data_IF_215738512852
#
_entry.id   IF_215738512852
#
_cell.length_a   1.000
_cell.length_b   1.000
_cell.length_c   1.000
_cell.angle_alpha   90.00
_cell.angle_beta   90.00
_cell.angle_gamma   90.00
#
_symmetry.space_group_name_H-M   'P 1'
#
loop_
_entity.id
_entity.type
_entity.pdbx_description
1 polymer ?
#
# COMPACT_ATOMS: atom_id res chain seq x y z
N UNK A 1 0.41 -8.02 12.26
CA UNK A 1 1.62 -7.59 12.47
C UNK A 1 1.96 -6.38 12.00
N UNK A 2 2.64 -5.16 12.75
CA UNK A 2 2.97 -4.30 12.05
C UNK A 2 4.26 -4.05 11.21
N UNK A 3 4.21 -3.42 10.16
CA UNK A 3 5.91 -3.28 9.60
C UNK A 3 5.64 -1.90 9.42
N UNK A 4 7.25 -1.49 9.01
CA UNK A 4 7.86 -0.47 8.69
C UNK A 4 8.84 -0.87 7.32
N UNK A 5 7.80 -0.46 6.28
CA UNK A 5 8.79 -0.97 5.04
C UNK A 5 9.22 0.15 4.13
N UNK A 6 9.97 0.15 3.42
CA UNK A 6 10.02 1.33 1.98
C UNK A 6 10.05 0.19 0.63
N UNK A 7 9.21 1.40 -0.61
CA UNK A 7 8.60 0.47 -1.80
C UNK A 7 7.44 1.57 -2.22
N UNK A 8 7.60 1.48 -3.59
CA UNK A 8 6.44 2.47 -4.64
C UNK A 8 5.16 1.87 -4.28
N UNK A 9 4.48 3.21 -4.69
CA UNK A 9 2.97 3.30 -4.18
C UNK A 9 2.59 2.91 -5.79
N UNK A 10 2.03 1.66 -6.30
CA UNK A 10 1.43 1.81 -7.86
C UNK A 10 -0.24 1.58 -7.83
N UNK A 11 -0.87 1.74 -9.11
CA UNK A 11 -2.44 2.31 -9.53
C UNK A 11 -2.59 0.96 -10.60
N UNK A 12 -2.86 0.16 -9.45
CA UNK A 12 -3.22 -1.28 -10.98
C UNK A 12 -4.78 -0.78 -11.43
N UNK A 13 -4.63 -1.68 -12.19
CA UNK A 13 -5.90 -1.55 -13.33
C UNK A 13 -6.62 -2.83 -13.14
N UNK A 14 -6.99 -2.77 -11.97
CA UNK A 14 -8.15 -4.14 -12.26
C UNK A 14 -9.27 -3.66 -11.03
N UNK A 15 -10.55 -4.19 -12.28
CA UNK A 15 -11.82 -4.14 -10.87
C UNK A 15 -11.88 -2.08 -10.93
N UNK A 16 -12.63 -1.42 -10.00
CA UNK A 16 -12.70 -0.16 -10.13
C UNK A 16 -10.92 0.30 -9.77
N UNK A 17 -9.68 -0.42 -10.03
CA UNK A 17 -8.71 0.32 -9.46
C UNK A 17 -8.13 0.28 -8.19
N UNK A 18 -7.31 -0.43 -7.85
CA UNK A 18 -6.66 -0.59 -6.49
C UNK A 18 -5.86 -0.25 -6.25
N UNK A 19 -5.08 0.78 -5.47
CA UNK A 19 -3.63 1.25 -4.80
C UNK A 19 -3.31 0.07 -4.17
N UNK A 20 -1.90 -0.18 -4.71
CA UNK A 20 -0.60 -1.27 -4.07
C UNK A 20 0.49 -0.57 -3.38
N UNK A 21 0.98 -1.22 -2.42
CA UNK A 21 2.26 -0.64 -2.21
C UNK A 21 3.09 -2.03 -2.21
N UNK A 22 4.11 -1.98 -3.18
CA UNK A 22 5.17 -2.48 -3.82
C UNK A 22 6.53 -2.69 -2.71
N UNK A 23 7.02 -3.08 -1.39
CA UNK A 23 8.04 -3.08 -1.18
C UNK A 23 9.25 -3.13 -1.62
N UNK A 24 10.38 -2.82 -1.79
CA UNK A 24 11.89 -2.58 -2.01
C UNK A 24 12.07 -4.80 -2.16
N UNK A 25 11.60 -5.37 -1.69
CA UNK A 25 11.98 -6.86 -0.87
C UNK A 25 11.06 -7.65 -1.67
N UNK A 26 10.30 -6.73 -2.68
CA UNK A 26 8.90 -7.68 -4.16
C UNK A 26 7.45 -7.75 -3.23
N UNK A 27 7.48 -7.46 -2.06
CA UNK A 27 5.91 -7.45 -1.54
C UNK A 27 5.22 -6.34 -1.37
N UNK A 28 3.89 -7.25 -2.05
CA UNK A 28 2.68 -6.56 -2.26
C UNK A 28 1.93 -6.10 -1.46
N UNK A 29 1.19 -5.29 -1.25
CA UNK A 29 0.02 -5.06 -0.16
C UNK A 29 -1.04 -3.93 -0.66
N UNK A 30 -2.23 -4.42 -0.62
CA UNK A 30 -3.21 -3.37 -0.96
C UNK A 30 -3.34 -2.11 -0.15
N UNK A 31 -3.56 -1.14 -0.46
CA UNK A 31 -3.78 0.17 0.15
C UNK A 31 -5.11 0.84 -0.08
N UNK A 32 -6.10 0.81 0.94
CA UNK A 32 -7.47 1.52 0.80
C UNK A 32 -7.31 2.62 0.14
N UNK A 33 -8.77 2.81 -0.92
CA UNK A 33 -9.15 4.30 -1.10
C UNK A 33 -9.27 4.96 -0.72
N UNK A 34 -9.42 4.97 1.00
CA UNK A 34 -9.36 6.09 1.70
C UNK A 34 -8.13 6.24 2.34
N UNK A 35 -7.06 6.02 1.76
CA UNK A 35 -5.71 6.61 2.97
C UNK A 35 -5.43 7.98 2.35
N UNK A 36 -4.45 8.94 2.66
CA UNK A 36 -3.97 10.02 2.65
C UNK A 36 -3.73 10.08 1.04
N UNK A 37 -4.37 11.19 0.07
CA UNK A 37 -3.79 11.40 -1.18
C UNK A 37 -2.56 11.75 -1.69
N UNK A 38 -2.19 12.56 -0.34
CA UNK A 38 -0.50 12.51 -0.37
C UNK A 38 0.35 11.72 -0.44
N UNK A 39 -0.08 10.10 -0.28
CA UNK A 39 0.28 8.71 -0.42
C UNK A 39 0.08 8.30 -1.60
N UNK A 40 -1.33 8.18 -1.91
CA UNK A 40 -1.90 7.78 -3.19
C UNK A 40 -1.47 8.54 -4.91
N UNK A 41 0.09 7.96 -5.08
CA UNK A 41 0.70 8.75 -6.10
C UNK A 41 1.20 7.45 -7.17
N UNK A 42 0.60 7.44 -7.67
CA UNK A 42 1.47 6.08 -8.75
C UNK A 42 2.62 6.59 -8.93
N UNK A 43 3.77 5.60 -8.74
CA UNK A 43 5.32 6.13 -8.89
C UNK A 43 6.18 6.65 -7.22
N UNK A 44 5.35 7.02 -6.92
CA UNK A 44 5.52 7.96 -5.46
C UNK A 44 6.82 6.71 -4.83
N UNK A 45 7.78 7.05 -4.76
CA UNK A 45 8.27 6.20 -3.32
C UNK A 45 7.84 6.86 -1.85
N UNK A 46 7.66 6.13 -1.07
CA UNK A 46 7.28 6.07 0.46
C UNK A 46 8.05 5.18 1.15
N UNK A 47 7.74 5.66 2.81
CA UNK A 47 8.53 4.58 3.74
C UNK A 47 7.12 4.87 3.91
N UNK A 48 6.91 3.27 4.84
CA UNK A 48 5.34 3.23 5.43
C UNK A 48 5.53 2.37 6.61
N UNK A 49 4.49 2.68 7.50
CA UNK A 49 5.06 2.31 8.69
C UNK A 49 3.22 1.88 8.79
N UNK A 50 2.60 0.41 9.25
CA UNK A 50 1.50 0.38 9.20
C UNK A 50 1.23 -1.43 9.44
N UNK A 51 -0.37 -1.34 10.10
CA UNK A 51 -0.37 -2.92 10.26
C UNK A 51 -1.16 -3.24 8.85
N UNK A 52 -0.08 -4.59 8.85
CA UNK A 52 -0.80 -6.18 8.06
C UNK A 52 -1.92 -6.60 8.64
N UNK A 53 -3.36 -6.70 7.77
CA UNK A 53 -4.55 -7.24 7.97
C UNK A 53 -4.95 -8.48 7.31
N UNK A 54 -4.39 -9.54 7.71
CA UNK A 54 -4.50 -10.42 7.32
C UNK A 54 -5.72 -11.41 7.72
N UNK A 55 -6.82 -10.91 8.42
CA UNK A 55 -8.19 -10.50 8.88
C UNK A 55 -9.04 -10.21 8.13
N UNK A 56 -8.42 -9.36 6.70
CA UNK A 56 -9.79 -8.83 5.77
C UNK A 56 -9.66 -9.48 4.73
N UNK A 57 -10.35 -9.62 3.74
CA UNK A 57 -10.03 -10.11 2.39
C UNK A 57 -10.26 -8.88 1.50
N UNK A 58 -9.23 -8.95 0.54
CA UNK A 58 -9.15 -8.00 -0.72
C UNK A 58 -9.73 -7.48 -1.92
N UNK A 59 -10.24 -7.08 -2.12
CA UNK A 59 -11.44 -6.50 -3.21
C UNK A 59 -10.44 -6.95 -4.33
N UNK A 60 -9.38 -6.62 -4.57
CA UNK A 60 -8.28 -6.93 -5.89
C UNK A 60 -7.65 -8.19 -5.67
N UNK A 61 -7.33 -8.85 -4.45
CA UNK A 61 -6.65 -10.02 -4.39
C UNK A 61 -5.16 -9.92 -4.53
N UNK A 62 -4.82 -9.06 -4.68
CA UNK A 62 -3.52 -8.09 -4.53
C UNK A 62 -2.41 -8.41 -3.88
N UNK A 63 -2.69 -8.76 -2.49
CA UNK A 63 -2.13 -8.97 -1.34
C UNK A 63 -2.84 -8.78 -0.36
N UNK A 64 -2.21 -8.79 0.98
CA UNK A 64 -3.03 -8.55 1.95
C UNK A 64 -3.27 -6.80 2.29
N UNK A 65 -4.36 -6.39 2.95
CA UNK A 65 -4.56 -5.13 3.30
C UNK A 65 -3.16 -4.28 4.10
N UNK A 66 -2.40 -3.27 3.66
CA UNK A 66 -1.62 -2.35 4.51
C UNK A 66 -2.51 -1.02 5.19
N UNK A 67 -2.94 -1.37 6.51
CA UNK A 67 -3.58 -0.55 6.83
C UNK A 67 -2.57 1.02 7.72
N UNK A 68 -2.51 1.75 6.62
CA UNK A 68 -1.66 2.82 6.93
C UNK A 68 -2.08 3.64 8.29
N UNK A 69 -0.66 3.45 9.52
CA UNK A 69 -0.73 4.93 10.29
C UNK A 69 0.00 5.54 10.27
N UNK A 70 1.38 6.05 9.78
CA UNK A 70 2.56 6.87 9.32
C UNK A 70 3.04 6.59 7.98
N UNK A 71 3.28 7.62 7.02
CA UNK A 71 4.02 7.68 5.97
C UNK A 71 5.27 8.25 5.69
N UNK A 72 6.05 8.37 5.27
CA UNK A 72 7.10 9.44 4.44
C UNK A 72 7.14 9.47 3.23
N UNK A 73 7.07 10.61 2.69
CA UNK A 73 7.38 10.37 1.13
C UNK A 73 9.22 10.90 0.89
N UNK A 74 9.30 9.52 -0.29
CA UNK A 74 10.59 10.04 -0.72
C UNK A 74 10.89 10.81 -1.46
N UNK A 75 11.84 12.01 -1.55
CA UNK A 75 12.57 12.60 -3.05
C UNK A 75 13.57 11.75 -3.85
#
# INVERSE_FOLDING_TARGET
MTITATGTIERRNIGLGAWAFVTEDGVTYEISKSADKNLLKSGQKAKITGKVREDLMTAAMIGSILEVHSFEVMT
#
